data_IF_091564255112
#
_entry.id   IF_091564255112
#
_cell.length_a   1.000
_cell.length_b   1.000
_cell.length_c   1.000
_cell.angle_alpha   90.00
_cell.angle_beta   90.00
_cell.angle_gamma   90.00
#
_symmetry.space_group_name_H-M   'P 1'
#
loop_
_entity.id
_entity.type
_entity.pdbx_description
1 polymer ?
#
# COMPACT_ATOMS: atom_id res chain seq x y z
N UNK A 1 -11.89 8.23 -75.99
CA UNK A 1 -10.50 7.64 -75.19
C UNK A 1 -9.49 8.63 -75.17
N UNK A 2 -8.47 8.92 -73.97
CA UNK A 2 -8.81 8.20 -72.34
C UNK A 2 -9.39 9.32 -71.20
N UNK A 3 -9.80 8.52 -70.25
CA UNK A 3 -10.52 9.02 -69.07
C UNK A 3 -9.40 9.33 -68.19
N UNK A 4 -9.35 10.07 -67.08
CA UNK A 4 -8.52 9.23 -65.68
C UNK A 4 -7.10 9.93 -65.75
N UNK A 5 -6.90 10.49 -64.76
CA UNK A 5 -7.46 10.13 -63.17
C UNK A 5 -6.39 11.49 -61.76
N UNK A 6 -6.76 12.83 -62.10
CA UNK A 6 -6.19 14.03 -61.37
C UNK A 6 -6.52 13.72 -60.00
N UNK A 7 -5.49 13.05 -59.48
CA UNK A 7 -5.07 12.20 -57.92
C UNK A 7 -4.82 13.30 -57.09
N UNK A 8 -6.26 13.91 -56.17
CA UNK A 8 -5.52 14.99 -55.16
C UNK A 8 -5.73 14.53 -53.84
N UNK A 9 -4.30 14.38 -53.82
CA UNK A 9 -3.80 13.98 -52.24
C UNK A 9 -4.29 14.75 -51.23
N UNK A 10 -5.13 14.99 -50.50
CA UNK A 10 -5.98 15.53 -49.42
C UNK A 10 -5.38 14.84 -48.47
N UNK A 11 -3.71 15.73 -48.35
CA UNK A 11 -2.84 15.56 -46.81
C UNK A 11 -3.94 16.02 -45.86
N UNK A 12 -4.93 15.07 -45.70
CA UNK A 12 -5.57 15.85 -43.73
C UNK A 12 -4.60 15.76 -42.90
N UNK A 13 -3.48 16.78 -42.80
CA UNK A 13 -2.48 16.76 -41.99
C UNK A 13 -3.68 16.25 -40.34
N UNK A 14 -3.71 16.33 -39.73
CA UNK A 14 -4.54 15.69 -38.36
C UNK A 14 -3.77 16.47 -37.61
N UNK A 15 -3.72 18.23 -37.55
CA UNK A 15 -2.84 18.97 -36.61
C UNK A 15 -3.55 17.96 -35.10
N UNK A 16 -2.93 17.28 -34.28
CA UNK A 16 -2.89 16.73 -33.29
C UNK A 16 -2.92 18.59 -32.47
N UNK A 17 -3.77 19.63 -32.55
CA UNK A 17 -3.45 20.71 -31.39
C UNK A 17 -3.76 19.89 -30.12
N UNK A 18 -2.34 19.73 -29.38
CA UNK A 18 -2.59 19.24 -28.28
C UNK A 18 -2.95 20.53 -27.16
N UNK A 19 -4.32 20.25 -26.59
CA UNK A 19 -5.18 21.17 -26.09
C UNK A 19 -4.15 21.86 -24.72
N UNK A 20 -4.37 23.36 -24.35
CA UNK A 20 -3.24 23.76 -23.78
C UNK A 20 -3.96 24.18 -22.26
N UNK A 21 -3.95 23.14 -21.05
CA UNK A 21 -4.31 23.08 -19.80
C UNK A 21 -3.33 24.23 -19.29
N UNK A 22 -4.10 25.33 -18.67
CA UNK A 22 -3.29 26.56 -17.74
C UNK A 22 -4.16 26.28 -16.61
N UNK A 23 -3.56 26.15 -15.37
CA UNK A 23 -4.33 26.66 -14.00
C UNK A 23 -3.62 27.82 -13.62
N UNK A 24 -4.44 29.32 -13.15
CA UNK A 24 -4.10 30.62 -11.87
C UNK A 24 -4.86 30.38 -11.17
N UNK A 25 -4.26 30.70 -10.22
CA UNK A 25 -5.39 31.27 -8.59
C UNK A 25 -6.27 29.75 -8.40
N UNK A 26 -6.48 28.81 -8.92
CA UNK A 26 -7.00 27.88 -8.51
C UNK A 26 -8.52 27.79 -9.97
N UNK A 27 -8.04 28.44 -11.23
CA UNK A 27 -8.86 28.72 -12.05
C UNK A 27 -8.37 27.54 -12.73
N UNK A 28 -9.14 27.07 -13.60
CA UNK A 28 -8.70 25.98 -15.04
C UNK A 28 -9.49 26.57 -15.97
N UNK A 29 -8.01 26.57 -16.96
CA UNK A 29 -8.35 26.94 -18.46
C UNK A 29 -8.18 25.72 -19.25
N UNK A 30 -9.03 25.89 -19.81
CA UNK A 30 -8.57 24.99 -21.41
C UNK A 30 -9.17 26.03 -22.97
N UNK A 31 -7.90 25.82 -23.35
CA UNK A 31 -7.52 26.92 -24.80
C UNK A 31 -7.71 28.21 -24.35
N UNK A 32 -7.82 28.89 -23.60
CA UNK A 32 -7.99 29.94 -22.53
C UNK A 32 -9.23 29.83 -22.00
N UNK A 33 -10.60 29.69 -22.29
CA UNK A 33 -11.58 29.30 -21.89
C UNK A 33 -11.86 28.46 -20.46
N UNK A 34 -12.28 29.22 -19.48
CA UNK A 34 -12.39 29.14 -18.00
C UNK A 34 -13.37 27.80 -18.04
N UNK A 35 -12.85 26.30 -17.10
CA UNK A 35 -13.88 25.65 -17.39
C UNK A 35 -14.52 24.75 -16.10
N UNK A 36 -13.36 25.27 -15.07
CA UNK A 36 -13.37 24.80 -13.27
C UNK A 36 -12.72 25.36 -12.84
N UNK A 37 -12.81 25.16 -11.37
CA UNK A 37 -12.03 25.35 -9.89
C UNK A 37 -11.33 24.44 -9.48
N UNK A 38 -9.89 24.60 -9.08
CA UNK A 38 -9.42 23.47 -8.34
C UNK A 38 -8.82 24.13 -6.64
N UNK A 39 -9.17 23.36 -5.69
CA UNK A 39 -8.59 23.76 -4.76
C UNK A 39 -8.05 22.45 -3.72
N UNK A 40 -6.83 22.78 -3.28
CA UNK A 40 -6.48 21.08 -2.72
C UNK A 40 -6.91 21.41 -0.97
N UNK A 41 -7.57 19.63 -0.57
CA UNK A 41 -8.17 19.82 0.59
C UNK A 41 -6.77 18.90 1.37
N UNK A 42 -6.34 19.47 2.11
CA UNK A 42 -5.58 18.59 3.07
C UNK A 42 -6.69 17.97 4.12
N UNK A 43 -7.19 16.66 4.12
CA UNK A 43 -7.50 15.80 4.98
C UNK A 43 -6.53 14.49 4.95
N UNK A 44 -6.69 14.07 6.69
CA UNK A 44 -6.28 13.32 7.12
C UNK A 44 -4.49 12.25 6.54
N UNK A 45 -3.88 13.68 6.43
CA UNK A 45 -2.71 13.49 5.87
C UNK A 45 -1.96 13.25 4.25
N UNK A 46 -3.49 13.06 3.69
CA UNK A 46 -3.58 12.69 2.22
C UNK A 46 -3.93 13.54 0.99
N UNK A 47 -2.99 14.00 0.06
CA UNK A 47 -3.22 15.05 -0.66
C UNK A 47 -4.59 14.76 -1.72
N UNK A 48 -5.60 15.65 -1.29
CA UNK A 48 -6.79 15.89 -2.32
C UNK A 48 -6.80 17.07 -2.94
N UNK A 49 -7.54 16.89 -4.44
CA UNK A 49 -8.30 18.50 -4.68
C UNK A 49 -9.27 18.16 -4.91
N UNK A 50 -10.19 18.79 -4.52
CA UNK A 50 -11.76 19.12 -5.45
C UNK A 50 -11.31 19.93 -6.47
N UNK A 51 -12.31 19.60 -7.51
CA UNK A 51 -13.00 19.99 -8.38
C UNK A 51 -14.39 20.58 -8.75
N UNK A 52 -14.40 21.61 -8.85
CA UNK A 52 -15.63 22.68 -8.39
C UNK A 52 -16.25 22.94 -10.47
N UNK A 53 -17.14 23.30 -10.22
CA UNK A 53 -17.97 23.86 -11.29
C UNK A 53 -17.23 25.18 -11.43
N UNK A 54 -18.02 26.49 -12.40
CA UNK A 54 -17.68 27.15 -12.58
C UNK A 54 -18.32 28.38 -11.26
N UNK A 55 -19.24 28.00 -10.74
CA UNK A 55 -20.08 28.36 -9.58
C UNK A 55 -19.66 28.10 -8.56
N UNK A 56 -18.56 27.05 -7.96
CA UNK A 56 -17.82 26.03 -7.33
C UNK A 56 -18.73 25.11 -6.58
N UNK A 57 -19.33 24.97 -7.01
CA UNK A 57 -20.17 23.55 -6.95
C UNK A 57 -19.33 22.38 -6.76
N UNK A 58 -18.96 21.23 -5.94
CA UNK A 58 -18.39 20.47 -5.97
C UNK A 58 -18.87 19.49 -7.23
N UNK A 59 -18.01 18.90 -7.90
CA UNK A 59 -17.99 18.12 -9.24
C UNK A 59 -17.53 16.49 -8.62
N UNK A 60 -16.21 16.88 -8.51
CA UNK A 60 -15.73 15.09 -7.86
C UNK A 60 -14.11 16.01 -7.41
N UNK A 61 -13.51 14.90 -6.52
CA UNK A 61 -12.03 15.12 -6.04
C UNK A 61 -11.34 13.87 -6.73
N UNK A 62 -9.79 14.24 -6.90
CA UNK A 62 -8.93 13.79 -7.35
C UNK A 62 -7.40 13.37 -6.54
N UNK A 63 -7.29 12.34 -6.30
CA UNK A 63 -6.01 12.40 -4.51
C UNK A 63 -5.70 10.79 -4.71
N UNK A 64 -5.08 10.83 -3.72
CA UNK A 64 -4.09 9.44 -3.52
C UNK A 64 -5.33 8.80 -2.65
N UNK A 65 -5.58 7.37 -2.55
CA UNK A 65 -6.75 6.51 -1.96
C UNK A 65 -5.45 5.17 -1.32
N UNK A 66 -6.33 4.83 -0.20
CA UNK A 66 -5.23 3.72 0.29
C UNK A 66 -6.19 2.77 0.24
N UNK A 67 -5.39 1.41 0.31
CA UNK A 67 -6.29 -0.01 0.57
C UNK A 67 -5.19 -0.78 1.89
N UNK A 68 -6.23 -0.86 2.90
CA UNK A 68 -5.28 -1.31 4.47
C UNK A 68 -4.63 -2.85 4.24
N UNK A 69 -3.51 -3.71 4.45
CA UNK A 69 -3.63 -4.88 4.18
C UNK A 69 -4.07 -5.25 5.35
N UNK A 70 -4.56 -6.80 4.46
CA UNK A 70 -5.18 -7.95 5.15
C UNK A 70 -4.38 -8.39 6.34
N UNK A 71 -3.08 -8.44 6.43
CA UNK A 71 -2.13 -8.45 6.91
C UNK A 71 -1.38 -7.96 8.12
N UNK A 72 -1.59 -7.12 7.58
CA UNK A 72 -0.76 -5.56 8.44
C UNK A 72 -1.77 -5.03 9.06
N UNK A 73 -3.02 -4.28 8.66
CA UNK A 73 -3.85 -3.41 8.64
C UNK A 73 -3.56 -2.09 8.56
N UNK A 74 -3.27 -1.00 8.99
CA UNK A 74 -3.24 0.07 9.41
C UNK A 74 -2.22 0.25 9.03
N UNK A 75 -0.81 -0.48 10.19
CA UNK A 75 0.92 -0.54 9.55
C UNK A 75 1.13 -0.34 7.94
N UNK A 76 0.17 -1.25 7.22
CA UNK A 76 0.42 -1.61 5.69
C UNK A 76 -0.80 -1.27 4.86
N UNK A 77 -0.13 0.01 3.90
CA UNK A 77 -1.46 0.49 2.86
C UNK A 77 -0.62 0.93 1.31
N UNK A 78 -1.54 -0.21 0.88
CA UNK A 78 -1.21 -0.01 -1.12
C UNK A 78 -1.87 1.75 -1.55
N UNK A 79 -1.41 2.60 -1.74
CA UNK A 79 -1.64 3.88 -2.35
C UNK A 79 -1.89 3.66 -3.52
N UNK A 80 -3.31 4.51 -4.43
CA UNK A 80 -3.42 4.47 -5.52
C UNK A 80 -4.11 5.67 -5.96
N UNK A 81 -3.90 5.95 -6.99
CA UNK A 81 -4.34 7.27 -7.85
C UNK A 81 -6.02 7.45 -7.76
N UNK A 82 -6.96 8.36 -7.75
CA UNK A 82 -8.31 7.99 -8.32
C UNK A 82 -9.22 9.60 -8.78
N UNK A 83 -9.72 9.34 -9.41
CA UNK A 83 -10.88 10.24 -9.68
C UNK A 83 -12.55 9.78 -8.34
N UNK A 84 -13.01 10.68 -7.75
CA UNK A 84 -14.13 9.77 -6.86
C UNK A 84 -14.87 11.10 -6.07
N UNK A 85 -16.29 10.38 -6.60
CA UNK A 85 -17.10 11.55 -5.25
C UNK A 85 -17.41 10.74 -4.37
N UNK A 86 -18.34 11.56 -3.40
CA UNK A 86 -18.30 11.45 -2.21
C UNK A 86 -18.72 9.70 -1.49
N UNK A 87 -19.19 8.93 -2.52
CA UNK A 87 -19.28 7.73 -2.16
C UNK A 87 -18.27 6.66 -2.83
N UNK A 88 -18.08 5.71 -2.32
CA UNK A 88 -16.90 4.95 -3.04
C UNK A 88 -17.02 4.15 -4.06
N UNK A 89 -18.68 4.21 -4.19
CA UNK A 89 -18.76 3.28 -5.55
C UNK A 89 -18.40 4.21 -6.73
N UNK A 90 -18.39 6.00 -6.59
CA UNK A 90 -18.07 6.14 -7.52
C UNK A 90 -16.69 6.40 -7.83
N UNK A 91 -15.80 5.71 -7.81
CA UNK A 91 -14.76 5.69 -7.55
C UNK A 91 -13.67 5.23 -9.19
N UNK A 92 -13.19 6.21 -9.80
CA UNK A 92 -12.61 5.56 -11.51
C UNK A 92 -11.62 6.15 -11.40
N UNK A 93 -10.13 4.98 -11.08
CA UNK A 93 -9.22 4.80 -11.48
C UNK A 93 -8.03 5.63 -12.27
N UNK A 94 -6.98 6.05 -11.80
CA UNK A 94 -6.00 6.72 -12.67
C UNK A 94 -5.07 5.89 -13.34
N UNK A 95 -5.13 5.03 -14.01
CA UNK A 95 -4.45 4.16 -14.73
C UNK A 95 -2.74 4.78 -15.52
N UNK A 96 -2.37 5.45 -14.60
CA UNK A 96 -0.96 6.21 -14.85
C UNK A 96 0.45 5.60 -14.83
N UNK A 97 1.09 4.85 -16.06
CA UNK A 97 2.20 4.40 -15.74
C UNK A 97 3.32 4.64 -14.75
N UNK A 98 3.30 6.51 -13.83
CA UNK A 98 3.95 7.18 -13.15
C UNK A 98 2.65 7.49 -11.80
N UNK A 99 2.90 6.95 -11.41
CA UNK A 99 2.15 6.92 -9.90
C UNK A 99 2.54 7.73 -8.78
N UNK A 100 3.17 8.99 -9.73
CA UNK A 100 3.92 9.62 -8.23
C UNK A 100 3.36 10.71 -8.91
N UNK A 101 2.66 11.63 -8.01
CA UNK A 101 2.50 13.16 -7.73
C UNK A 101 0.75 13.33 -8.82
N UNK A 102 0.20 13.65 -8.65
CA UNK A 102 -0.96 13.97 -8.67
C UNK A 102 -0.85 15.97 -8.65
N UNK A 103 -0.67 16.85 -9.82
CA UNK A 103 -0.87 17.89 -9.94
C UNK A 103 -1.88 18.39 -10.65
N UNK A 104 -2.31 19.91 -10.01
CA UNK A 104 -3.31 20.49 -10.67
C UNK A 104 -3.43 20.03 -12.00
N UNK A 105 -2.16 20.33 -12.86
CA UNK A 105 -2.29 20.44 -14.66
C UNK A 105 -2.44 19.33 -14.81
N UNK A 106 -1.88 17.78 -14.19
CA UNK A 106 -1.55 16.05 -14.76
C UNK A 106 -3.70 15.45 -14.09
N UNK A 107 -3.81 16.04 -13.11
CA UNK A 107 -5.11 15.78 -13.09
C UNK A 107 -6.21 16.73 -14.15
N UNK A 108 -6.34 17.91 -14.64
CA UNK A 108 -7.18 17.92 -15.58
C UNK A 108 -6.46 17.43 -17.36
N UNK A 109 -5.07 16.84 -17.21
CA UNK A 109 -4.43 16.60 -18.47
C UNK A 109 -5.17 14.81 -18.72
N UNK A 110 -5.07 14.27 -17.61
CA UNK A 110 -5.50 13.05 -17.51
C UNK A 110 -6.98 12.80 -17.42
N UNK A 111 -8.02 14.08 -16.74
CA UNK A 111 -9.21 13.69 -17.20
C UNK A 111 -9.87 14.04 -18.59
N UNK A 112 -9.14 15.31 -19.21
CA UNK A 112 -9.25 14.92 -20.86
C UNK A 112 -9.05 14.17 -21.32
N UNK A 113 -7.73 12.90 -21.11
CA UNK A 113 -7.42 12.00 -22.33
C UNK A 113 -8.93 10.70 -21.54
N UNK A 114 -9.15 10.83 -20.81
CA UNK A 114 -10.35 9.93 -20.35
C UNK A 114 -11.17 10.58 -20.56
N UNK A 115 -12.10 11.49 -21.45
CA UNK A 115 -13.21 12.32 -21.93
C UNK A 115 -14.12 12.55 -20.80
N UNK A 116 -13.53 12.73 -19.54
CA UNK A 116 -14.37 13.15 -18.82
C UNK A 116 -14.65 14.52 -18.23
N UNK A 117 -13.78 15.20 -18.89
CA UNK A 117 -13.80 16.60 -19.22
C UNK A 117 -12.91 17.00 -20.28
N UNK A 118 -14.03 18.04 -21.04
CA UNK A 118 -13.83 19.01 -22.48
C UNK A 118 -13.36 19.88 -22.48
N UNK A 119 -13.71 21.38 -23.48
CA UNK A 119 -13.44 22.79 -23.13
C UNK A 119 -15.03 23.10 -22.85
N UNK A 120 -15.73 22.27 -22.98
CA UNK A 120 -17.12 22.26 -22.52
C UNK A 120 -17.83 22.11 -21.00
N UNK A 121 -16.72 21.61 -20.33
CA UNK A 121 -16.92 21.15 -18.81
C UNK A 121 -16.80 19.75 -18.47
N UNK A 122 -17.32 19.36 -17.71
CA UNK A 122 -17.32 17.73 -17.48
C UNK A 122 -18.43 17.02 -17.51
N UNK A 123 -18.24 16.11 -18.21
CA UNK A 123 -18.76 14.92 -18.71
C UNK A 123 -19.07 13.99 -17.97
N UNK A 124 -20.45 14.54 -17.09
CA UNK A 124 -21.08 13.72 -15.93
C UNK A 124 -21.36 12.07 -17.00
N UNK A 125 -22.20 11.55 -17.76
CA UNK A 125 -22.58 10.60 -18.21
C UNK A 125 -21.28 9.50 -19.22
N UNK A 126 -20.25 10.33 -19.30
CA UNK A 126 -19.19 9.72 -19.78
C UNK A 126 -18.18 9.54 -18.30
N UNK A 127 -18.16 10.13 -17.04
CA UNK A 127 -17.66 9.57 -15.67
C UNK A 127 -18.33 8.40 -15.43
N UNK A 128 -19.24 8.32 -15.45
CA UNK A 128 -20.48 7.21 -14.92
C UNK A 128 -20.11 5.92 -15.72
N UNK A 129 -20.33 6.14 -16.95
CA UNK A 129 -19.85 5.17 -18.01
C UNK A 129 -18.65 4.89 -17.24
N UNK A 130 -17.95 4.91 -17.54
CA UNK A 130 -16.18 4.85 -17.04
C UNK A 130 -16.02 4.25 -15.27
N UNK A 131 -16.70 4.83 -15.04
CA UNK A 131 -16.99 4.20 -12.99
C UNK A 131 -17.40 2.58 -13.17
N UNK A 132 -18.65 2.73 -13.79
CA UNK A 132 -19.19 1.08 -14.01
C UNK A 132 -17.84 0.12 -14.51
N UNK A 133 -17.43 0.61 -15.98
CA UNK A 133 -16.31 -0.45 -16.66
C UNK A 133 -15.08 -0.48 -15.67
N UNK A 134 -14.73 0.52 -14.90
CA UNK A 134 -13.08 0.42 -14.57
C UNK A 134 -13.79 -0.24 -12.90
N UNK A 135 -12.36 -1.18 -12.90
CA UNK A 135 -12.18 -2.27 -11.81
C UNK A 135 -12.28 -0.76 -10.41
N UNK A 136 -12.63 -0.69 -9.20
CA UNK A 136 -12.22 -0.28 -8.24
C UNK A 136 -11.31 -0.16 -7.35
N UNK A 137 -10.33 -1.05 -7.61
CA UNK A 137 -8.96 -1.29 -7.29
C UNK A 137 -7.68 -1.36 -8.22
N UNK A 138 -6.72 -0.57 -8.38
CA UNK A 138 -5.68 -1.37 -9.58
C UNK A 138 -5.47 -2.79 -9.24
N UNK A 139 -5.14 -3.48 -10.54
CA UNK A 139 -4.76 -4.82 -10.61
C UNK A 139 -3.63 -5.21 -9.70
N UNK A 140 -2.52 -4.34 -9.38
CA UNK A 140 -1.27 -4.82 -8.64
C UNK A 140 -1.15 -4.92 -7.01
N UNK A 141 -2.74 -3.75 -6.50
CA UNK A 141 -3.10 -4.03 -5.18
C UNK A 141 -3.84 -5.40 -5.31
N UNK A 142 -4.82 -5.61 -6.17
CA UNK A 142 -6.03 -7.22 -6.21
C UNK A 142 -4.65 -8.29 -6.02
N UNK A 143 -3.74 -8.28 -6.79
CA UNK A 143 -2.87 -9.25 -6.81
C UNK A 143 -1.88 -9.67 -5.16
N UNK A 144 -1.93 -8.35 -4.62
CA UNK A 144 -1.58 -8.33 -3.74
C UNK A 144 -2.37 -8.53 -2.41
N UNK A 145 -3.72 -8.38 -2.39
CA UNK A 145 -4.31 -8.49 -1.58
C UNK A 145 -5.15 -10.14 -1.49
N UNK A 146 -4.67 -10.76 -2.86
CA UNK A 146 -5.01 -11.84 -3.16
C UNK A 146 -4.09 -12.94 -2.61
N UNK A 147 -2.87 -12.72 -2.40
CA UNK A 147 -1.62 -13.39 -1.97
C UNK A 147 -1.52 -13.25 -0.41
N UNK A 148 -2.37 -12.03 0.19
CA UNK A 148 -2.54 -12.23 1.59
C UNK A 148 -3.93 -12.56 1.94
N UNK A 149 -4.61 -13.14 1.03
CA UNK A 149 -6.11 -13.76 1.59
C UNK A 149 -5.72 -15.18 1.66
N UNK A 150 -4.39 -15.58 0.73
CA UNK A 150 -4.31 -17.11 0.84
C UNK A 150 -3.30 -17.20 2.03
N UNK A 151 -2.57 -16.16 2.64
CA UNK A 151 -2.02 -16.05 3.50
C UNK A 151 -2.83 -16.04 5.12
N UNK A 152 -3.89 -15.71 5.11
CA UNK A 152 -5.18 -15.55 6.01
C UNK A 152 -5.47 -16.91 6.24
N UNK A 153 -5.48 -17.67 5.85
CA UNK A 153 -5.48 -19.27 6.21
C UNK A 153 -4.60 -20.24 7.15
N UNK A 154 -3.62 -19.07 7.41
CA UNK A 154 -2.51 -19.47 8.51
C UNK A 154 -2.79 -18.39 10.09
N UNK A 155 -3.95 -18.14 9.81
CA UNK A 155 -4.46 -17.10 10.97
C UNK A 155 -4.96 -17.98 12.41
N UNK A 156 -4.45 -17.57 13.41
CA UNK A 156 -4.05 -18.84 14.39
C UNK A 156 -4.08 -19.99 14.10
N UNK A 157 -3.19 -20.03 12.95
CA UNK A 157 -2.37 -21.52 13.15
C UNK A 157 -1.01 -21.73 14.30
N UNK A 158 -1.26 -22.57 15.25
CA UNK A 158 0.02 -22.57 16.28
C UNK A 158 0.09 -24.19 16.15
N UNK A 159 1.66 -24.41 17.07
CA UNK A 159 2.13 -25.65 17.21
C UNK A 159 1.87 -26.36 18.31
N UNK A 160 0.86 -27.44 18.21
CA UNK A 160 0.55 -27.61 18.99
C UNK A 160 1.74 -28.67 19.96
N UNK A 161 2.43 -28.18 21.12
CA UNK A 161 3.59 -28.72 22.01
C UNK A 161 3.44 -28.07 23.75
N UNK A 162 3.80 -29.13 24.43
CA UNK A 162 4.00 -28.55 25.74
C UNK A 162 5.20 -27.69 26.02
N UNK A 163 4.79 -26.55 26.06
CA UNK A 163 5.44 -25.41 26.17
C UNK A 163 6.17 -25.04 27.83
N UNK A 164 6.00 -26.06 28.64
CA UNK A 164 6.58 -26.26 29.63
C UNK A 164 8.16 -25.84 29.62
N UNK A 165 8.91 -26.33 28.86
CA UNK A 165 10.14 -26.06 28.83
C UNK A 165 10.45 -24.52 27.16
N UNK A 166 10.76 -23.39 27.42
CA UNK A 166 10.89 -22.15 26.89
C UNK A 166 12.06 -22.49 26.05
N UNK A 167 12.96 -23.06 25.86
CA UNK A 167 14.49 -22.95 25.30
C UNK A 167 13.73 -22.62 23.80
N UNK A 168 13.95 -21.46 23.30
CA UNK A 168 13.84 -20.64 22.36
C UNK A 168 15.31 -20.63 21.65
N UNK A 169 15.56 -21.38 20.43
CA UNK A 169 16.56 -21.38 19.60
C UNK A 169 16.19 -20.79 18.24
N UNK A 170 17.41 -19.97 17.86
CA UNK A 170 16.94 -19.65 16.49
C UNK A 170 18.27 -19.73 15.78
N UNK A 171 17.55 -19.89 14.41
CA UNK A 171 19.02 -19.77 13.71
C UNK A 171 18.90 -18.73 12.72
N UNK A 172 19.96 -18.27 12.57
CA UNK A 172 19.79 -16.53 12.12
C UNK A 172 20.29 -16.91 10.20
N UNK A 173 20.08 -16.36 8.79
CA UNK A 173 20.43 -16.50 8.00
C UNK A 173 21.00 -15.27 7.67
N UNK A 174 21.85 -15.43 6.47
CA UNK A 174 22.63 -13.63 6.23
C UNK A 174 21.84 -12.61 5.74
N UNK A 175 22.52 -11.51 6.22
CA UNK A 175 21.97 -10.61 5.90
C UNK A 175 21.87 -10.01 4.59
N UNK A 176 20.50 -9.35 4.03
CA UNK A 176 20.58 -8.76 2.91
C UNK A 176 19.73 -7.41 2.85
N UNK A 177 19.66 -7.49 1.29
CA UNK A 177 19.08 -5.75 1.28
C UNK A 177 17.56 -6.15 0.67
N UNK A 178 16.54 -6.12 1.12
CA UNK A 178 15.04 -6.19 0.70
C UNK A 178 14.27 -4.96 1.01
N UNK A 179 12.98 -5.18 0.26
CA UNK A 179 11.76 -4.19 1.02
C UNK A 179 10.79 -5.12 2.16
N UNK A 180 11.23 -3.61 3.12
CA UNK A 180 10.29 -3.82 4.18
C UNK A 180 9.00 -4.54 3.98
N UNK A 181 8.38 -4.94 5.70
CA UNK A 181 6.98 -5.41 5.54
C UNK A 181 6.14 -4.64 5.27
N UNK A 182 6.46 -3.76 5.83
CA UNK A 182 5.41 -2.22 5.85
C UNK A 182 5.23 -1.27 4.62
N UNK A 183 6.41 -1.36 4.15
CA UNK A 183 6.51 -0.15 3.37
C UNK A 183 7.27 -0.70 2.08
N UNK A 184 7.65 0.44 1.17
CA UNK A 184 9.18 0.06 0.27
C UNK A 184 9.89 0.86 0.24
N UNK A 185 10.28 1.15 0.83
CA UNK A 185 12.19 1.40 1.76
C UNK A 185 12.34 -0.31 1.38
N UNK A 186 13.79 0.18 1.45
CA UNK A 186 15.41 -0.51 1.10
C UNK A 186 15.64 -0.46 2.58
N UNK A 187 15.72 -2.29 3.02
CA UNK A 187 16.35 -1.81 4.39
C UNK A 187 17.29 -3.58 4.08
N UNK A 188 18.07 -3.13 5.58
CA UNK A 188 19.00 -4.63 5.58
C UNK A 188 18.10 -5.98 6.34
N UNK A 189 17.94 -6.81 6.13
CA UNK A 189 16.96 -7.72 6.68
C UNK A 189 18.36 -8.96 7.01
N UNK A 190 17.61 -9.61 8.13
CA UNK A 190 18.15 -10.65 9.06
C UNK A 190 16.89 -11.88 9.14
N UNK A 191 16.74 -12.46 8.51
CA UNK A 191 15.47 -13.67 8.50
C UNK A 191 16.21 -15.08 9.88
N UNK A 192 14.90 -15.35 10.64
CA UNK A 192 15.15 -16.26 11.53
C UNK A 192 14.69 -17.49 11.61
N UNK A 193 14.75 -18.56 11.96
CA UNK A 193 13.76 -19.77 11.93
C UNK A 193 13.53 -19.67 13.88
N UNK A 194 12.95 -19.70 14.30
CA UNK A 194 12.20 -20.11 15.15
C UNK A 194 12.18 -21.67 15.61
N UNK A 195 12.86 -22.40 16.81
CA UNK A 195 13.15 -22.94 17.34
C UNK A 195 12.63 -23.70 18.94
N UNK A 196 11.70 -24.55 19.03
CA UNK A 196 11.60 -24.93 21.05
C UNK A 196 12.49 -26.28 20.40
N UNK A 197 13.61 -25.99 21.82
CA UNK A 197 14.50 -27.21 21.74
C UNK A 197 15.66 -26.88 20.66
N UNK A 198 16.73 -27.60 21.27
CA UNK A 198 18.09 -27.09 20.03
C UNK A 198 17.61 -27.62 18.85
N UNK A 199 18.03 -26.97 17.57
CA UNK A 199 18.25 -27.42 16.32
C UNK A 199 19.45 -28.07 15.66
N UNK A 200 20.79 -27.56 16.68
CA UNK A 200 21.80 -28.14 16.54
C UNK A 200 22.23 -29.54 17.36
N UNK A 201 21.52 -29.93 17.79
CA UNK A 201 21.37 -31.41 18.16
C UNK A 201 20.74 -32.39 17.28
N UNK A 202 21.75 -33.04 16.53
CA UNK A 202 21.16 -34.14 15.68
C UNK A 202 20.08 -35.20 16.17
N UNK A 203 20.26 -35.53 17.45
CA UNK A 203 19.07 -36.56 17.82
C UNK A 203 18.17 -35.43 19.10
N UNK A 204 18.13 -34.12 19.23
CA UNK A 204 17.18 -33.53 20.26
C UNK A 204 15.74 -33.52 19.64
N UNK A 205 15.25 -33.44 19.95
CA UNK A 205 13.81 -33.16 19.35
C UNK A 205 13.30 -31.82 19.68
N UNK A 206 13.53 -31.02 18.53
CA UNK A 206 13.49 -29.88 17.83
C UNK A 206 12.22 -30.06 17.10
N UNK A 207 11.63 -28.69 17.53
CA UNK A 207 9.89 -27.99 16.68
C UNK A 207 10.10 -26.70 16.05
N UNK A 208 10.11 -26.37 15.13
CA UNK A 208 9.62 -25.34 13.95
C UNK A 208 8.58 -24.53 14.66
N UNK A 209 8.46 -23.40 15.28
CA UNK A 209 7.20 -23.22 15.81
C UNK A 209 7.06 -21.75 14.93
N UNK A 210 7.97 -21.14 13.92
CA UNK A 210 8.17 -20.43 13.40
C UNK A 210 9.25 -19.48 12.28
N UNK A 211 8.80 -18.09 12.37
CA UNK A 211 10.07 -17.45 11.65
C UNK A 211 10.40 -16.12 12.22
N UNK A 212 11.16 -15.44 12.39
CA UNK A 212 11.29 -14.21 12.45
C UNK A 212 11.74 -13.27 11.29
N UNK A 213 11.62 -11.90 11.06
CA UNK A 213 12.02 -10.89 10.46
C UNK A 213 12.65 -9.40 11.06
N UNK A 214 14.34 -9.67 11.48
CA UNK A 214 14.91 -8.28 11.86
C UNK A 214 14.81 -7.27 10.44
N UNK A 215 14.29 -5.78 10.48
CA UNK A 215 15.06 -5.10 9.49
C UNK A 215 15.25 -3.79 10.09
N UNK A 216 16.68 -3.31 10.38
CA UNK A 216 17.15 -1.89 9.93
C UNK A 216 17.09 -1.05 8.31
N UNK A 217 16.32 -0.02 8.67
CA UNK A 217 15.92 0.76 7.72
C UNK A 217 16.82 2.43 8.52
N UNK A 218 17.52 3.38 7.07
CA UNK A 218 18.17 4.56 7.60
C UNK A 218 16.91 5.54 8.17
N UNK A 219 15.94 5.30 8.08
CA UNK A 219 14.78 6.88 8.55
C UNK A 219 14.19 5.90 9.63
N UNK A 220 13.86 5.05 9.31
CA UNK A 220 12.38 3.88 10.06
C UNK A 220 12.94 3.46 11.27
N UNK A 221 14.52 3.10 11.49
CA UNK A 221 15.04 2.69 13.01
C UNK A 221 14.72 1.04 12.50
N UNK A 222 14.40 0.36 13.54
CA UNK A 222 14.84 -1.32 13.77
C UNK A 222 13.41 -1.75 13.98
N UNK A 223 13.08 -2.42 13.22
CA UNK A 223 11.83 -3.42 13.23
C UNK A 223 11.57 -4.87 13.63
N UNK A 224 11.17 -5.90 14.55
CA UNK A 224 10.80 -7.05 14.34
C UNK A 224 9.74 -7.65 14.09
N UNK A 225 9.85 -8.77 13.57
CA UNK A 225 8.37 -9.73 12.81
C UNK A 225 8.17 -10.54 13.49
N UNK A 226 7.51 -11.10 13.80
CA UNK A 226 7.38 -12.81 14.02
C UNK A 226 6.20 -13.32 13.07
N UNK A 227 6.01 -14.06 12.98
CA UNK A 227 5.69 -15.04 11.47
C UNK A 227 5.80 -16.81 12.59
N UNK A 228 4.16 -16.68 12.14
CA UNK A 228 3.77 -18.28 12.29
C UNK A 228 4.77 -19.25 11.23
N UNK A 229 4.72 -21.27 11.42
CA UNK A 229 5.11 -21.55 10.55
C UNK A 229 4.29 -21.57 9.42
N UNK A 230 2.94 -21.21 9.06
CA UNK A 230 2.11 -20.57 7.92
C UNK A 230 2.78 -19.32 7.32
N UNK A 231 3.66 -18.61 7.56
CA UNK A 231 4.11 -17.20 7.17
C UNK A 231 2.80 -15.78 7.42
N UNK A 232 2.25 -16.27 8.43
CA UNK A 232 1.25 -15.05 9.20
C UNK A 232 1.45 -14.39 9.67
N UNK A 233 1.59 -13.41 10.00
CA UNK A 233 2.69 -11.87 10.36
C UNK A 233 1.49 -12.23 12.03
N UNK A 234 2.05 -12.35 13.27
CA UNK A 234 1.91 -12.83 14.68
C UNK A 234 1.78 -11.58 15.70
N UNK A 235 3.14 -10.97 14.88
CA UNK A 235 3.29 -9.52 16.16
C UNK A 235 4.44 -8.59 15.59
N UNK A 236 4.67 -7.48 15.37
CA UNK A 236 6.28 -6.56 15.23
C UNK A 236 6.15 -6.03 16.90
N UNK A 237 7.10 -5.61 16.59
CA UNK A 237 7.93 -4.64 18.03
C UNK A 237 8.80 -3.70 16.89
N UNK A 238 8.55 -2.18 17.77
CA UNK A 238 9.32 -1.12 17.04
C UNK A 238 8.89 0.04 18.15
N UNK A 239 9.78 0.60 18.41
CA UNK A 239 9.66 1.43 19.07
C UNK A 239 9.45 1.46 20.52
N UNK A 240 9.38 0.48 21.11
CA UNK A 240 8.84 0.43 22.42
C UNK A 240 7.48 -0.23 22.05
N UNK A 241 7.21 -0.28 21.09
CA UNK A 241 5.39 -0.80 21.03
C UNK A 241 5.44 -2.57 20.56
N UNK A 242 4.56 -2.82 20.99
CA UNK A 242 4.28 -4.40 21.02
C UNK A 242 2.95 -4.65 20.16
N UNK A 243 3.22 -4.87 18.88
CA UNK A 243 1.94 -5.33 18.16
C UNK A 243 1.69 -6.55 18.03
N UNK A 244 0.36 -7.36 18.04
CA UNK A 244 -0.36 -8.45 17.58
C UNK A 244 -1.50 -8.22 16.58
N UNK A 245 -0.98 -8.76 15.46
CA UNK A 245 -1.88 -8.18 14.44
C UNK A 245 -3.45 -9.43 14.21
N UNK A 246 -3.23 -10.60 14.55
CA UNK A 246 -4.58 -11.51 14.88
C UNK A 246 -5.52 -11.15 15.42
N UNK A 247 -5.37 -10.14 16.76
CA UNK A 247 -6.32 -9.56 17.14
C UNK A 247 -6.82 -7.85 17.36
N UNK A 248 -5.53 -7.62 16.50
CA UNK A 248 -5.67 -6.05 16.52
C UNK A 248 -5.13 -5.27 18.02
N UNK A 249 -4.00 -5.71 18.86
CA UNK A 249 -3.75 -5.22 19.81
C UNK A 249 -2.61 -4.96 19.75
N UNK A 250 -2.61 -3.46 20.33
CA UNK A 250 -1.40 -3.10 20.55
C UNK A 250 -0.66 -2.78 22.24
N UNK A 251 -0.01 -2.86 22.72
CA UNK A 251 0.65 -3.25 24.21
C UNK A 251 2.19 -2.06 24.15
N UNK A 252 1.56 -1.21 25.09
CA UNK A 252 2.93 -0.03 25.22
C UNK A 252 3.74 -0.82 26.38
N UNK A 253 4.95 0.01 26.64
CA UNK A 253 6.23 -0.50 27.41
C UNK A 253 5.65 -1.32 28.33
N UNK A 254 4.64 -1.18 29.29
CA UNK A 254 3.94 -1.27 30.69
C UNK A 254 3.30 -2.42 30.72
N UNK A 255 2.55 -2.82 29.53
CA UNK A 255 1.83 -3.94 28.61
C UNK A 255 2.33 -5.10 28.43
N UNK A 256 4.01 -5.32 28.44
CA UNK A 256 4.52 -6.53 27.82
C UNK A 256 6.06 -6.48 28.50
N UNK A 257 7.10 -7.81 28.68
CA UNK A 257 7.89 -7.79 28.99
C UNK A 257 9.26 -7.60 28.45
N UNK A 258 8.83 -7.61 26.89
CA UNK A 258 10.56 -7.49 26.06
C UNK A 258 10.98 -6.18 26.76
N UNK A 259 12.18 -6.64 26.91
CA UNK A 259 13.09 -5.73 27.24
C UNK A 259 14.62 -5.41 26.00
N UNK A 260 14.40 -4.56 25.41
CA UNK A 260 15.20 -4.19 24.44
C UNK A 260 16.21 -3.27 25.39
N UNK A 261 17.51 -3.45 26.35
CA UNK A 261 17.75 -2.94 26.63
C UNK A 261 19.01 -2.46 25.47
N UNK A 262 19.85 -1.25 25.63
CA UNK A 262 21.46 -1.09 25.06
C UNK A 262 22.19 -2.31 25.47
N UNK A 263 22.56 -3.07 24.54
CA UNK A 263 23.61 -3.82 24.60
C UNK A 263 22.76 -5.22 25.03
N UNK A 264 21.66 -5.48 24.85
CA UNK A 264 20.91 -6.85 24.78
C UNK A 264 21.11 -7.34 22.93
N UNK A 265 21.54 -9.14 23.35
CA UNK A 265 21.79 -9.07 21.63
C UNK A 265 20.61 -9.73 21.29
N UNK A 266 20.63 -9.10 19.93
CA UNK A 266 19.12 -8.60 18.55
C UNK A 266 18.06 -10.17 18.72
N UNK A 267 18.56 -11.16 19.17
CA UNK A 267 18.26 -12.57 18.88
C UNK A 267 17.27 -12.23 20.36
N UNK A 268 18.10 -11.66 21.19
CA UNK A 268 17.22 -12.14 22.48
C UNK A 268 15.75 -11.54 22.64
N UNK A 269 15.36 -9.99 21.96
CA UNK A 269 14.38 -9.60 21.83
C UNK A 269 13.50 -10.28 21.19
N UNK A 270 13.83 -10.96 19.98
CA UNK A 270 13.25 -12.14 19.28
C UNK A 270 12.75 -13.19 20.06
N UNK A 271 13.75 -13.93 21.35
CA UNK A 271 13.23 -14.93 22.25
C UNK A 271 11.88 -14.06 22.68
N UNK A 272 12.03 -13.25 23.35
CA UNK A 272 11.55 -12.46 24.32
C UNK A 272 9.96 -11.99 23.52
N UNK A 273 9.91 -11.81 22.02
CA UNK A 273 8.78 -11.80 21.74
C UNK A 273 7.67 -13.27 21.51
N UNK A 274 8.69 -13.71 21.02
CA UNK A 274 8.09 -15.44 21.37
C UNK A 274 7.35 -15.67 22.58
N UNK A 275 8.60 -15.74 23.71
CA UNK A 275 7.35 -16.02 25.01
C UNK A 275 6.76 -15.24 24.88
N UNK A 276 6.44 -13.99 25.31
CA UNK A 276 5.29 -13.19 24.74
C UNK A 276 4.26 -13.75 23.99
N UNK A 277 4.37 -14.01 23.55
CA UNK A 277 3.30 -14.79 22.50
C UNK A 277 2.73 -16.14 22.72
N UNK A 278 4.19 -17.26 23.13
CA UNK A 278 3.21 -18.32 23.96
C UNK A 278 2.56 -18.03 24.97
N UNK A 279 2.85 -17.28 26.31
CA UNK A 279 2.04 -16.44 27.39
C UNK A 279 0.65 -15.97 26.94
N UNK A 280 0.49 -15.91 26.02
CA UNK A 280 -1.17 -15.05 25.07
C UNK A 280 -1.96 -16.00 24.43
N UNK A 281 -1.09 -17.32 24.39
CA UNK A 281 -1.69 -18.48 23.20
C UNK A 281 -2.13 -18.09 21.71
N UNK A 282 -0.60 -17.62 20.95
CA UNK A 282 -0.64 -16.97 19.79
C UNK A 282 0.43 -17.76 19.19
N UNK A 283 1.71 -18.42 19.66
CA UNK A 283 2.05 -19.78 18.51
C UNK A 283 1.58 -20.68 18.90
#
# INVERSE_FOLDING_TARGET
MKHSLLLVFLFISVFSFGQKIKVKKGEVFIDKVKVAHIEKIKAKGLRHFQISDLDKNPIFRAGDLKVASLLFHSDKSYPYNAFFRDEAKDTLLINSKHHYFLSKKKIFKLAMEMGIFTPEGFQTTKFEELVEQTPKRPERILKKLDKERKLLSGKGHRVERDFNDLDIHLIAFPSEKAFSQLNKSMVDQVKYNIYIGDPHVEEGDHTLIGSAIREVGTVSGEYFFIFNTKKFPLASYHSMTFKIYGNKKELGIMDHDIKLSMGSKRSEAIKEMVRELIKRGKI
#
